data_IF_544942470716
#
_entry.id   IF_544942470716
#
_cell.length_a   1.000
_cell.length_b   1.000
_cell.length_c   1.000
_cell.angle_alpha   90.00
_cell.angle_beta   90.00
_cell.angle_gamma   90.00
#
_symmetry.space_group_name_H-M   'P 1'
#
loop_
_entity.id
_entity.type
_entity.pdbx_description
1 polymer ?
#
# COMPACT_ATOMS: atom_id res chain seq x y z
N UNK A 1 11.11 1.31 9.77
CA UNK A 1 9.70 1.18 8.81
C UNK A 1 9.64 1.20 7.67
N UNK A 2 9.30 0.64 6.33
CA UNK A 2 9.92 0.69 5.50
C UNK A 2 8.31 1.21 4.78
N UNK A 3 8.82 1.93 3.48
CA UNK A 3 7.60 2.57 2.74
C UNK A 3 6.48 1.64 2.69
N UNK A 4 6.72 0.65 1.98
CA UNK A 4 5.70 -0.67 2.07
C UNK A 4 5.19 -0.47 3.03
N UNK A 5 5.80 -0.73 4.15
CA UNK A 5 5.00 -1.01 5.78
C UNK A 5 3.92 0.00 6.51
N UNK A 6 4.47 1.09 5.95
CA UNK A 6 4.02 2.11 6.49
C UNK A 6 2.39 2.44 5.56
N UNK A 7 2.31 2.13 4.21
CA UNK A 7 1.09 2.20 3.27
C UNK A 7 0.27 0.64 3.80
N UNK A 8 1.05 -0.28 3.94
CA UNK A 8 -0.23 -1.29 3.96
C UNK A 8 -0.37 -0.90 5.80
N UNK A 9 -0.18 -0.57 6.34
CA UNK A 9 -0.87 0.17 8.15
C UNK A 9 -2.04 1.17 7.59
N UNK A 10 -1.51 1.77 6.71
CA UNK A 10 -2.81 3.18 6.45
C UNK A 10 -3.80 2.70 5.64
N UNK A 11 -3.58 1.67 4.95
CA UNK A 11 -4.69 0.84 4.10
C UNK A 11 -5.78 0.51 5.47
N UNK A 12 -5.00 -0.37 5.93
CA UNK A 12 -5.47 -1.17 7.39
C UNK A 12 -6.27 -0.15 8.01
N UNK A 13 -5.60 1.13 8.43
CA UNK A 13 -6.64 2.33 8.99
C UNK A 13 -7.62 2.61 8.56
N UNK A 14 -7.34 3.13 7.33
CA UNK A 14 -8.73 3.43 6.48
C UNK A 14 -9.90 2.61 6.77
N UNK A 15 -9.64 0.85 6.23
CA UNK A 15 -10.81 -0.13 6.11
C UNK A 15 -11.32 -0.04 7.99
N UNK A 16 -10.36 0.22 8.66
CA UNK A 16 -10.89 0.27 10.50
C UNK A 16 -12.03 1.28 9.91
N UNK A 17 -11.38 2.74 9.76
CA UNK A 17 -12.61 3.82 10.25
C UNK A 17 -14.02 3.53 9.52
N UNK A 18 -13.39 2.80 7.88
CA UNK A 18 -14.78 2.97 7.12
C UNK A 18 -15.48 1.92 7.79
N UNK A 19 -15.38 0.64 8.53
CA UNK A 19 -16.49 0.11 9.48
C UNK A 19 -17.00 0.76 10.45
N UNK A 20 -16.18 1.64 11.05
CA UNK A 20 -16.95 2.62 12.04
C UNK A 20 -17.23 4.12 11.75
N UNK A 21 -17.99 4.47 10.59
CA UNK A 21 -18.30 5.57 10.47
C UNK A 21 -19.98 5.10 9.47
N UNK A 22 -20.97 6.33 9.96
CA UNK A 22 -22.03 5.92 9.11
C UNK A 22 -22.33 6.96 7.82
N UNK A 23 -21.36 8.03 7.85
CA UNK A 23 -21.64 8.36 5.73
C UNK A 23 -21.11 7.94 5.35
N UNK A 24 -22.03 7.33 4.73
CA UNK A 24 -21.77 6.74 3.50
C UNK A 24 -20.71 6.96 2.42
N UNK A 25 -20.78 8.56 1.82
CA UNK A 25 -19.69 9.07 1.41
C UNK A 25 -18.14 8.64 1.70
N UNK A 26 -18.36 9.20 3.22
CA UNK A 26 -16.89 8.88 3.95
C UNK A 26 -16.42 7.55 3.41
N UNK A 27 -17.66 6.67 4.08
CA UNK A 27 -16.91 5.66 3.87
C UNK A 27 -16.32 4.94 2.61
N UNK A 28 -17.07 5.17 1.34
CA UNK A 28 -16.58 5.00 0.27
C UNK A 28 -15.24 5.78 0.45
N UNK A 29 -14.73 6.51 0.29
CA UNK A 29 -13.62 7.73 0.28
C UNK A 29 -12.24 6.68 0.73
N UNK A 30 -12.81 6.04 1.92
CA UNK A 30 -11.95 5.19 3.15
C UNK A 30 -11.26 4.21 2.48
N UNK A 31 -12.63 3.67 1.79
CA UNK A 31 -12.46 2.20 1.25
C UNK A 31 -11.59 2.29 -0.56
N UNK A 32 -11.60 3.43 -1.06
CA UNK A 32 -10.82 3.73 -2.26
C UNK A 32 -9.61 3.93 -1.49
N UNK A 33 -9.49 5.14 -0.36
CA UNK A 33 -8.03 5.19 -0.08
C UNK A 33 -7.03 4.05 0.11
N UNK A 34 -8.18 3.48 1.24
CA UNK A 34 -7.19 2.15 1.51
C UNK A 34 -6.80 0.68 0.20
N UNK A 35 -7.83 0.47 -0.78
CA UNK A 35 -7.21 0.19 -2.44
C UNK A 35 -6.26 1.02 -2.58
N UNK A 36 -6.07 2.75 -2.40
CA UNK A 36 -4.85 3.22 -3.56
C UNK A 36 -3.40 2.81 -2.36
N UNK A 37 -3.82 2.75 -1.32
CA UNK A 37 -2.71 2.66 -0.61
C UNK A 37 -1.89 1.07 -0.61
N UNK A 38 -2.71 -0.13 -0.94
CA UNK A 38 -2.17 -1.25 -1.29
C UNK A 38 -1.33 -1.03 -2.44
N UNK A 39 -2.34 -0.71 -3.65
CA UNK A 39 -2.12 -1.01 -5.15
C UNK A 39 -0.31 0.05 -4.57
N UNK A 40 -0.38 1.09 -4.50
CA UNK A 40 1.07 1.50 -4.15
C UNK A 40 2.08 0.57 -3.65
N UNK A 41 1.41 0.10 -2.23
CA UNK A 41 2.68 -0.79 -1.42
C UNK A 41 3.30 -1.91 -2.11
N UNK A 42 2.00 -2.36 -3.40
CA UNK A 42 2.54 -3.42 -4.53
C UNK A 42 3.33 -3.36 -5.45
N UNK A 43 2.73 -2.21 -6.17
CA UNK A 43 4.01 -1.69 -6.94
C UNK A 43 5.72 -1.06 -6.44
N UNK A 44 5.45 -0.72 -4.98
CA UNK A 44 6.80 -0.39 -4.61
C UNK A 44 7.69 -1.93 -4.71
N UNK A 45 6.96 -2.87 -3.60
CA UNK A 45 7.30 -3.93 -3.80
C UNK A 45 8.05 -4.96 -4.89
N UNK A 46 6.95 -4.61 -5.72
CA UNK A 46 7.67 -5.05 -7.13
C UNK A 46 9.16 -4.63 -7.63
N UNK A 47 8.77 -2.82 -7.68
CA UNK A 47 10.17 -2.20 -8.34
C UNK A 47 11.34 -2.43 -7.43
N UNK A 48 11.21 -2.57 -5.86
CA UNK A 48 12.47 -3.31 -5.00
C UNK A 48 12.94 -4.47 -5.32
N UNK A 49 12.23 -5.25 -5.60
CA UNK A 49 11.95 -6.90 -5.99
C UNK A 49 12.93 -7.14 -7.46
N UNK A 50 12.67 -5.95 -8.19
CA UNK A 50 12.95 -5.95 -9.76
C UNK A 50 14.59 -5.18 -9.85
N UNK A 51 15.03 -4.03 -8.73
CA UNK A 51 15.86 -3.55 -8.52
C UNK A 51 16.75 -4.52 -7.94
N UNK A 52 16.94 -5.41 -6.97
CA UNK A 52 17.24 -6.39 -6.37
C UNK A 52 18.12 -7.34 -7.42
N UNK A 53 17.06 -7.92 -8.35
CA UNK A 53 17.61 -8.78 -9.35
C UNK A 53 18.01 -8.72 -10.65
N UNK A 54 18.33 -7.07 -10.77
CA UNK A 54 19.20 -6.54 -12.04
C UNK A 54 20.57 -6.36 -11.10
N UNK A 55 20.37 -5.78 -10.19
CA UNK A 55 21.91 -5.55 -8.76
C UNK A 55 22.45 -7.03 -8.70
N UNK A 56 22.20 -8.16 -8.92
CA UNK A 56 22.56 -9.36 -8.30
C UNK A 56 23.35 -9.92 -9.52
N UNK A 57 22.61 -9.39 -11.09
CA UNK A 57 23.02 -10.46 -11.86
C UNK A 57 24.13 -9.55 -12.63
N UNK A 58 25.01 -8.14 -12.78
CA UNK A 58 25.89 -8.08 -12.85
C UNK A 58 27.27 -8.54 -12.51
N UNK A 59 28.38 -9.32 -13.68
CA UNK A 59 29.22 -9.85 -13.10
C UNK A 59 30.36 -8.90 -13.49
N UNK A 60 31.27 -8.79 -12.48
CA UNK A 60 32.51 -8.24 -12.44
C UNK A 60 33.49 -8.50 -13.54
#
# INVERSE_FOLDING_TARGET
>A
MTRVQYLREQATRAERLAKTILDAVTVTRLVEASHAYRQEADRLEQHEASDQATTMWMPH
#
